data_IF_478880236022
#
_entry.id   IF_478880236022
#
_cell.length_a   1.000
_cell.length_b   1.000
_cell.length_c   1.000
_cell.angle_alpha   90.00
_cell.angle_beta   90.00
_cell.angle_gamma   90.00
#
_symmetry.space_group_name_H-M   'P 1'
#
loop_
_entity.id
_entity.type
_entity.pdbx_description
1 polymer ?
#
# COMPACT_ATOMS: atom_id res chain seq x y z
N UNK A 1 39.03 -5.78 13.19
CA UNK A 1 37.92 -5.17 14.09
C UNK A 1 36.84 -4.74 13.40
N UNK A 2 35.89 -5.49 12.90
CA UNK A 2 34.61 -4.78 12.29
C UNK A 2 33.81 -4.75 12.79
N UNK A 3 33.13 -3.13 13.22
CA UNK A 3 32.51 -2.92 13.63
C UNK A 3 30.90 -2.84 13.14
N UNK A 4 30.08 -3.94 13.38
CA UNK A 4 28.59 -4.01 13.18
C UNK A 4 27.70 -2.76 13.16
N UNK A 5 27.22 -1.52 12.06
CA UNK A 5 26.61 -1.00 12.14
C UNK A 5 25.23 -1.37 12.03
N UNK A 6 24.60 -1.50 13.27
CA UNK A 6 23.29 -1.44 13.84
C UNK A 6 22.32 -0.33 13.57
N UNK A 7 21.28 -0.36 12.59
CA UNK A 7 20.61 0.79 11.74
C UNK A 7 19.34 1.14 12.93
N UNK A 8 19.99 2.74 13.30
CA UNK A 8 19.09 3.13 14.31
C UNK A 8 17.54 2.98 14.18
N UNK A 9 16.44 2.09 14.71
CA UNK A 9 15.15 1.66 14.77
C UNK A 9 14.29 2.89 14.93
N UNK A 10 13.41 3.18 13.87
CA UNK A 10 12.80 4.26 13.80
C UNK A 10 11.95 4.71 14.45
N UNK A 11 11.43 5.63 15.22
CA UNK A 11 10.49 5.75 16.31
C UNK A 11 8.88 5.55 15.66
N UNK A 12 8.37 4.82 16.14
CA UNK A 12 7.38 3.80 15.26
C UNK A 12 6.46 5.00 16.56
N UNK A 13 5.24 5.96 15.38
CA UNK A 13 3.96 6.04 16.66
C UNK A 13 2.98 4.92 16.77
N UNK A 14 2.39 4.90 18.25
CA UNK A 14 1.64 4.14 18.41
C UNK A 14 0.25 4.05 17.70
N UNK A 15 -0.35 3.41 16.82
CA UNK A 15 -1.09 3.28 16.26
C UNK A 15 -0.96 2.83 14.93
N UNK A 16 0.16 3.43 14.29
CA UNK A 16 0.48 3.62 12.54
C UNK A 16 0.28 2.44 12.32
N UNK A 17 -0.71 1.78 11.54
CA UNK A 17 0.08 1.06 10.75
C UNK A 17 1.11 0.97 10.06
N UNK A 18 2.61 0.17 9.78
CA UNK A 18 3.36 0.46 9.03
C UNK A 18 2.97 0.82 8.14
N UNK A 19 3.38 1.84 7.02
CA UNK A 19 3.48 2.24 5.79
C UNK A 19 4.11 1.42 5.09
N UNK A 20 3.45 -0.39 4.79
CA UNK A 20 4.11 -1.32 4.45
C UNK A 20 4.59 -1.81 3.12
N UNK A 21 4.23 -0.33 1.97
CA UNK A 21 4.76 -0.32 1.08
C UNK A 21 4.73 1.25 0.98
N UNK A 22 6.50 1.30 1.21
CA UNK A 22 7.33 2.92 0.47
C UNK A 22 6.70 2.59 -0.66
N UNK A 23 6.46 3.98 -1.34
CA UNK A 23 6.01 4.82 -2.61
C UNK A 23 7.65 4.62 -3.17
N UNK A 24 7.11 3.58 -4.48
CA UNK A 24 8.32 3.13 -5.19
C UNK A 24 8.14 4.20 -6.54
N UNK A 25 9.24 5.30 -6.75
CA UNK A 25 9.38 6.23 -7.04
C UNK A 25 10.43 6.19 -8.56
N UNK A 26 9.95 5.84 -9.53
CA UNK A 26 10.17 5.76 -11.02
C UNK A 26 10.67 7.36 -12.12
N UNK A 27 11.81 6.96 -12.23
CA UNK A 27 12.73 7.75 -12.98
C UNK A 27 13.00 7.26 -14.62
N UNK A 28 13.24 8.19 -15.29
CA UNK A 28 13.51 8.44 -16.46
C UNK A 28 14.04 7.22 -17.14
N UNK A 29 15.09 6.73 -16.87
CA UNK A 29 16.25 5.29 -16.72
C UNK A 29 15.30 4.14 -16.69
N UNK A 30 14.31 4.44 -15.63
CA UNK A 30 13.62 2.79 -15.26
C UNK A 30 12.77 2.93 -16.63
N UNK A 31 11.86 4.15 -17.20
CA UNK A 31 11.42 4.44 -18.48
C UNK A 31 12.13 3.38 -19.75
N UNK A 32 13.20 3.80 -19.72
CA UNK A 32 14.16 3.76 -20.79
C UNK A 32 14.52 1.60 -20.54
N UNK A 33 14.96 1.53 -19.17
CA UNK A 33 15.68 0.22 -19.08
C UNK A 33 14.34 -0.69 -19.43
N UNK A 34 12.73 -0.09 -19.08
CA UNK A 34 11.72 -0.99 -19.32
C UNK A 34 11.81 -1.26 -20.79
N UNK A 35 11.73 -0.50 -21.82
CA UNK A 35 11.67 0.11 -23.02
C UNK A 35 10.16 0.62 -23.36
N UNK A 36 10.22 1.52 -22.47
CA UNK A 36 8.82 2.43 -22.51
C UNK A 36 7.92 2.26 -21.68
N UNK A 37 7.24 3.84 -21.50
CA UNK A 37 6.31 4.68 -20.29
C UNK A 37 5.13 3.27 -20.18
N UNK A 38 4.65 2.79 -21.34
CA UNK A 38 3.64 1.26 -21.54
C UNK A 38 3.83 0.29 -20.62
N UNK A 39 5.60 0.35 -21.42
CA UNK A 39 6.02 -1.42 -20.62
C UNK A 39 6.24 -1.59 -19.40
N UNK A 40 7.02 -0.37 -18.98
CA UNK A 40 6.93 -0.16 -17.07
C UNK A 40 5.73 0.07 -16.38
N UNK A 41 4.90 0.72 -16.79
CA UNK A 41 3.39 0.51 -16.29
C UNK A 41 3.00 -0.67 -16.05
N UNK A 42 2.90 -1.78 -17.38
CA UNK A 42 2.50 -3.00 -17.05
C UNK A 42 3.25 -4.01 -16.39
N UNK A 43 4.72 -3.69 -16.17
CA UNK A 43 5.51 -4.72 -14.94
C UNK A 43 5.31 -3.90 -13.83
N UNK A 44 5.30 -2.90 -13.39
CA UNK A 44 4.97 -2.37 -11.84
C UNK A 44 3.33 -3.04 -11.40
N UNK A 45 2.54 -3.31 -12.56
CA UNK A 45 1.30 -3.68 -12.51
C UNK A 45 0.25 -2.48 -12.15
N UNK A 46 0.46 -1.39 -13.05
CA UNK A 46 -0.98 -0.29 -13.02
C UNK A 46 -1.46 -1.04 -12.31
N UNK A 47 -1.52 0.19 -11.46
CA UNK A 47 -2.60 0.61 -10.14
C UNK A 47 -4.02 -0.13 -10.33
N UNK A 48 -4.46 -1.15 -11.07
CA UNK A 48 -5.56 -1.31 -11.70
C UNK A 48 -6.49 -1.06 -10.20
N UNK A 49 -7.63 -0.56 -10.19
CA UNK A 49 -8.39 -0.23 -8.77
C UNK A 49 -8.54 -1.47 -8.03
N UNK A 50 -7.95 -2.47 -7.49
CA UNK A 50 -8.39 -3.21 -6.88
C UNK A 50 -9.93 -3.75 -6.60
N UNK A 51 -10.28 -4.51 -7.41
CA UNK A 51 -12.10 -4.35 -7.34
C UNK A 51 -12.21 -4.74 -5.66
N UNK A 52 -12.35 -3.95 -4.72
CA UNK A 52 -12.89 -4.22 -3.56
C UNK A 52 -14.45 -5.29 -3.55
N UNK A 53 -14.28 -5.79 -2.63
CA UNK A 53 -15.30 -7.08 -1.71
C UNK A 53 -16.86 -6.06 -2.04
N UNK A 54 -17.37 -6.84 -2.71
CA UNK A 54 -18.89 -6.30 -2.83
C UNK A 54 -19.78 -6.31 -1.02
N UNK A 55 -19.78 -5.30 -0.54
CA UNK A 55 -20.18 -5.41 0.97
C UNK A 55 -21.84 -5.61 1.09
N UNK A 56 -22.66 -6.05 1.03
CA UNK A 56 -24.04 -6.61 1.51
C UNK A 56 -24.46 -7.19 3.04
N UNK A 57 -24.92 -6.01 3.38
CA UNK A 57 -25.41 -6.32 4.52
C UNK A 57 -27.24 -6.24 4.65
N UNK A 58 -27.64 -7.49 5.57
CA UNK A 58 -29.11 -7.34 5.83
C UNK A 58 -29.88 -6.30 6.31
N UNK A 59 -30.97 -5.91 6.23
CA UNK A 59 -31.48 -4.86 7.32
C UNK A 59 -31.02 -5.00 8.61
N UNK A 60 -31.50 -5.89 9.30
CA UNK A 60 -30.71 -6.03 10.83
C UNK A 60 -29.25 -6.21 11.25
N UNK A 61 -28.48 -6.51 10.39
CA UNK A 61 -26.93 -6.23 10.48
C UNK A 61 -26.70 -4.76 9.75
N UNK A 62 -27.13 -4.21 9.26
CA UNK A 62 -27.16 -2.60 8.96
C UNK A 62 -27.98 -1.84 10.46
N UNK A 63 -28.91 -1.58 10.76
CA UNK A 63 -29.05 -1.50 12.23
C UNK A 63 -28.50 -1.61 13.26
N UNK A 64 -28.11 -2.94 13.47
CA UNK A 64 -27.16 -3.24 14.44
C UNK A 64 -25.48 -2.21 14.23
N UNK A 65 -25.38 -2.09 13.14
CA UNK A 65 -23.85 -1.27 13.03
C UNK A 65 -24.27 0.31 13.05
N UNK A 66 -25.52 0.74 12.63
CA UNK A 66 -25.64 2.18 13.19
C UNK A 66 -26.09 2.37 14.79
N UNK A 67 -26.69 1.25 15.26
CA UNK A 67 -27.00 1.10 17.05
C UNK A 67 -25.55 1.01 17.84
N UNK A 68 -24.22 0.84 17.00
CA UNK A 68 -23.62 0.73 17.76
C UNK A 68 -22.54 1.44 17.31
N UNK A 69 -22.67 2.93 16.51
CA UNK A 69 -21.97 4.01 16.81
C UNK A 69 -20.80 3.85 15.55
N UNK A 70 -21.06 3.46 14.37
CA UNK A 70 -19.95 3.84 13.03
C UNK A 70 -20.41 5.04 12.69
#
# INVERSE_FOLDING_TARGET
>A
MNQIKIPATQPRTPNSVPTANPMRVYYSDDVAAAGGLEQLLREIGSDQPKKLPELSFTEEEWESMLSQGL
#
